data_IF_287707769483
#
_entry.id   IF_287707769483
#
_cell.length_a   1.000
_cell.length_b   1.000
_cell.length_c   1.000
_cell.angle_alpha   90.00
_cell.angle_beta   90.00
_cell.angle_gamma   90.00
#
_symmetry.space_group_name_H-M   'P 1'
#
loop_
_entity.id
_entity.type
_entity.pdbx_description
1 polymer ?
#
# COMPACT_ATOMS: atom_id res chain seq x y z
N UNK A 1 10.49 10.68 69.77
CA UNK A 1 9.69 11.17 68.42
C UNK A 1 9.94 11.05 67.03
N UNK A 2 9.68 10.04 66.71
CA UNK A 2 9.70 9.48 65.08
C UNK A 2 9.20 9.84 63.90
N UNK A 3 10.01 10.69 63.12
CA UNK A 3 9.49 11.35 61.78
C UNK A 3 9.66 10.54 61.05
N UNK A 4 8.83 10.07 60.16
CA UNK A 4 8.70 9.14 59.26
C UNK A 4 8.33 9.92 57.82
N UNK A 5 9.64 9.61 57.20
CA UNK A 5 9.16 10.42 55.63
C UNK A 5 8.55 9.52 54.76
N UNK A 6 7.92 10.22 54.03
CA UNK A 6 7.25 9.52 52.89
C UNK A 6 7.75 9.80 52.06
N UNK A 7 8.37 9.08 51.15
CA UNK A 7 8.95 9.51 49.77
C UNK A 7 7.82 9.24 49.02
N UNK A 8 7.39 10.40 48.62
CA UNK A 8 6.18 9.94 46.96
C UNK A 8 6.80 9.80 45.68
N UNK A 9 7.27 8.78 45.15
CA UNK A 9 7.60 7.86 44.01
C UNK A 9 6.63 8.73 42.77
N UNK A 10 6.89 9.99 42.50
CA UNK A 10 6.32 10.10 41.26
C UNK A 10 6.26 9.00 39.70
N UNK A 11 5.45 8.50 39.46
CA UNK A 11 5.55 7.41 39.16
C UNK A 11 4.76 8.22 37.58
N UNK A 12 5.73 8.33 36.90
CA UNK A 12 5.34 9.14 35.26
C UNK A 12 4.58 8.56 34.38
N UNK A 13 3.33 8.81 34.36
CA UNK A 13 2.94 8.22 33.74
C UNK A 13 3.52 8.50 32.05
N UNK A 14 4.33 7.36 31.72
CA UNK A 14 4.78 6.83 30.04
C UNK A 14 3.47 7.10 29.44
N UNK A 15 3.28 8.26 28.19
CA UNK A 15 2.36 8.64 27.36
C UNK A 15 2.66 6.88 26.26
N UNK A 16 1.90 5.60 26.70
CA UNK A 16 2.14 4.78 25.86
C UNK A 16 0.99 5.23 24.37
N UNK A 17 1.52 5.40 23.49
CA UNK A 17 1.85 6.26 21.99
C UNK A 17 2.48 6.88 21.42
N UNK A 18 3.45 7.65 22.04
CA UNK A 18 4.37 8.49 21.58
C UNK A 18 5.61 7.65 20.61
N UNK A 19 5.80 7.99 19.46
CA UNK A 19 7.01 6.87 18.67
C UNK A 19 7.90 7.72 18.46
N UNK A 20 8.95 7.22 18.84
CA UNK A 20 10.43 7.89 18.77
C UNK A 20 11.18 8.22 17.77
N UNK A 21 12.01 9.53 17.26
CA UNK A 21 12.13 9.96 16.05
C UNK A 21 13.00 8.77 15.40
N UNK A 22 13.82 7.80 16.27
CA UNK A 22 14.28 6.69 15.56
C UNK A 22 13.65 5.38 15.17
N UNK A 23 12.55 5.27 16.08
CA UNK A 23 11.86 3.76 15.57
C UNK A 23 10.49 4.68 14.39
N UNK A 24 10.45 6.01 14.85
CA UNK A 24 9.25 6.56 13.38
C UNK A 24 10.24 6.37 12.20
N UNK A 25 11.54 6.32 12.25
CA UNK A 25 12.53 6.45 10.64
C UNK A 25 12.30 4.99 10.24
N UNK A 26 13.18 3.89 10.97
CA UNK A 26 12.99 2.63 11.27
C UNK A 26 11.72 2.24 10.65
N UNK A 27 10.42 2.47 11.08
CA UNK A 27 9.08 1.83 10.59
C UNK A 27 8.85 2.59 9.28
N UNK A 28 9.16 3.81 8.81
CA UNK A 28 9.03 4.49 7.72
C UNK A 28 10.12 3.46 6.66
N UNK A 29 10.69 3.48 6.73
CA UNK A 29 12.40 2.49 5.90
C UNK A 29 11.30 1.03 5.96
N UNK A 30 11.04 0.54 6.73
CA UNK A 30 10.24 -1.08 6.47
C UNK A 30 9.52 -0.83 5.81
N UNK A 31 8.19 -0.01 5.84
CA UNK A 31 7.23 0.33 4.99
C UNK A 31 7.58 0.81 3.77
N UNK A 32 8.03 1.68 3.18
CA UNK A 32 9.04 2.31 2.18
C UNK A 32 9.17 1.11 1.35
N UNK A 33 10.20 0.25 2.02
CA UNK A 33 10.96 -1.27 1.52
C UNK A 33 9.97 -2.36 1.18
N UNK A 34 8.73 -2.57 1.84
CA UNK A 34 7.68 -3.02 1.92
C UNK A 34 6.75 -2.66 0.35
N UNK A 35 6.45 -1.69 0.38
CA UNK A 35 5.58 -1.41 -1.09
C UNK A 35 6.71 -1.26 -2.22
N UNK A 36 7.94 -0.59 -1.98
CA UNK A 36 8.97 -1.10 -3.72
C UNK A 36 9.11 -2.37 -3.65
N UNK A 37 9.40 -3.60 -2.61
CA UNK A 37 9.44 -4.82 -2.97
C UNK A 37 8.01 -5.27 -3.76
N UNK A 38 6.73 -4.77 -3.31
CA UNK A 38 5.60 -5.45 -3.60
C UNK A 38 5.32 -4.93 -5.70
N UNK A 39 5.93 -3.52 -5.52
CA UNK A 39 5.81 -3.05 -7.44
C UNK A 39 7.39 -3.58 -7.89
N UNK A 40 8.21 -4.08 -7.39
CA UNK A 40 9.26 -4.62 -8.07
C UNK A 40 9.19 -5.40 -9.59
N UNK A 41 8.50 -4.74 -10.80
CA UNK A 41 8.15 -5.42 -11.95
C UNK A 41 9.83 -6.01 -12.60
N UNK A 42 10.89 -6.17 -12.01
CA UNK A 42 11.84 -6.38 -12.58
C UNK A 42 12.01 -7.98 -11.89
N UNK A 43 11.20 -8.41 -10.88
CA UNK A 43 10.92 -9.56 -10.02
C UNK A 43 9.85 -10.66 -10.61
N UNK A 44 10.01 -11.68 -10.58
CA UNK A 44 8.41 -11.97 -11.36
C UNK A 44 7.68 -12.65 -9.99
N UNK A 45 6.40 -12.68 -10.10
CA UNK A 45 5.53 -12.59 -9.21
C UNK A 45 5.08 -11.54 -8.64
N UNK A 46 4.43 -10.40 -9.48
CA UNK A 46 4.45 -9.14 -8.99
C UNK A 46 2.82 -9.22 -8.61
N UNK A 47 2.07 -10.28 -9.15
CA UNK A 47 1.01 -9.97 -9.03
C UNK A 47 0.42 -10.58 -7.41
N UNK A 48 1.36 -12.17 -7.11
CA UNK A 48 0.90 -12.31 -6.11
C UNK A 48 1.88 -11.08 -4.37
N UNK A 49 3.02 -10.53 -4.62
CA UNK A 49 3.63 -9.60 -4.16
C UNK A 49 2.51 -8.51 -4.29
N UNK A 50 1.78 -8.14 -4.77
CA UNK A 50 0.61 -6.66 -4.40
C UNK A 50 -0.39 -7.60 -3.70
N UNK A 51 -0.91 -8.35 -3.87
CA UNK A 51 -1.48 -9.34 -2.93
C UNK A 51 -1.49 -9.19 -1.12
N UNK A 52 -0.19 -9.77 -1.25
CA UNK A 52 0.69 -10.18 -0.05
C UNK A 52 0.75 -8.49 0.75
N UNK A 53 0.97 -7.87 0.17
CA UNK A 53 1.12 -6.44 0.66
C UNK A 53 -0.45 -5.85 1.55
N UNK A 54 -1.50 -6.29 1.28
CA UNK A 54 -2.57 -6.11 2.02
C UNK A 54 -3.02 -7.51 3.74
N UNK A 55 -3.00 -6.74 4.46
CA UNK A 55 -3.34 -7.19 5.27
C UNK A 55 -4.21 -8.63 5.78
N UNK A 56 -4.17 -9.53 6.12
CA UNK A 56 -4.42 -11.47 5.87
C UNK A 56 -5.71 -11.32 6.47
N UNK A 57 -6.15 -10.23 7.54
CA UNK A 57 -7.56 -10.29 8.60
C UNK A 57 -7.94 -8.99 8.60
N UNK A 58 -9.54 -8.69 8.91
CA UNK A 58 -10.33 -7.55 9.01
C UNK A 58 -10.83 -7.11 7.82
N UNK A 59 -11.05 -5.79 7.86
CA UNK A 59 -12.11 -5.31 6.96
C UNK A 59 -10.86 -4.79 5.58
N UNK A 60 -10.84 -4.29 4.70
CA UNK A 60 -9.87 -4.01 3.90
C UNK A 60 -10.85 -3.11 2.97
N UNK A 61 -10.41 -1.87 2.58
CA UNK A 61 -10.79 -0.78 2.14
C UNK A 61 -10.25 -0.11 0.94
N UNK A 62 -10.73 -0.57 -0.51
CA UNK A 62 -9.77 0.08 -1.56
C UNK A 62 -11.07 1.17 -2.52
N UNK A 63 -10.58 2.08 -3.07
CA UNK A 63 -11.24 2.83 -3.63
C UNK A 63 -10.12 3.51 -4.75
N UNK A 64 -11.10 3.29 -5.78
CA UNK A 64 -10.28 3.81 -7.29
C UNK A 64 -11.49 3.39 -8.20
N UNK A 65 -11.09 4.81 -9.09
CA UNK A 65 -11.89 4.75 -10.41
C UNK A 65 -13.44 4.86 -9.97
N UNK A 66 -13.41 6.18 -8.84
CA UNK A 66 -14.98 6.17 -8.43
C UNK A 66 -15.68 5.22 -7.91
N UNK A 67 -15.14 3.95 -7.56
CA UNK A 67 -15.47 2.86 -6.84
C UNK A 67 -15.17 2.59 -5.30
N UNK A 68 -15.64 2.09 -4.19
CA UNK A 68 -15.40 1.77 -3.45
C UNK A 68 -15.56 -0.08 -3.44
N UNK A 69 -14.15 -1.08 -2.85
CA UNK A 69 -14.53 -2.48 -2.80
C UNK A 69 -14.28 -2.49 -1.04
N UNK A 70 -14.75 -3.12 -0.37
CA UNK A 70 -14.62 -3.52 0.88
C UNK A 70 -14.07 -4.86 1.51
N UNK A 71 -14.38 -5.55 0.49
CA UNK A 71 -13.89 -6.99 0.64
C UNK A 71 -12.49 -7.90 0.47
N UNK A 72 -11.48 -8.11 0.68
CA UNK A 72 -10.48 -8.56 0.42
C UNK A 72 -10.38 -9.50 -0.76
N UNK A 73 -11.59 -10.82 -0.73
CA UNK A 73 -11.51 -11.48 -1.75
C UNK A 73 -11.83 -10.60 -3.24
N UNK A 74 -12.94 -9.58 -2.86
CA UNK A 74 -13.31 -8.93 -4.29
C UNK A 74 -11.62 -7.87 -4.48
N UNK A 75 -10.77 -7.62 -3.81
CA UNK A 75 -10.15 -6.55 -3.97
C UNK A 75 -8.70 -7.22 -4.97
N UNK A 76 -8.78 -9.07 -3.77
CA UNK A 76 -7.47 -10.06 -4.64
C UNK A 76 -8.00 -10.49 -6.04
N UNK A 77 -9.22 -10.55 -6.54
CA UNK A 77 -9.83 -10.80 -7.94
C UNK A 77 -9.38 -9.56 -8.54
N UNK A 78 -9.54 -8.46 -8.39
CA UNK A 78 -9.66 -7.31 -8.94
C UNK A 78 -7.46 -7.18 -9.26
N UNK A 79 -6.98 -7.70 -8.42
CA UNK A 79 -5.86 -7.48 -9.23
C UNK A 79 -5.22 -8.33 -9.56
N UNK A 80 -5.72 -9.79 -9.80
CA UNK A 80 -5.66 -11.01 -10.66
C UNK A 80 -6.01 -10.36 -12.11
N UNK A 81 -7.43 -10.13 -12.48
CA UNK A 81 -7.60 -9.95 -13.01
C UNK A 81 -6.97 -8.45 -13.70
N UNK A 82 -6.40 -7.63 -13.13
CA UNK A 82 -5.39 -6.26 -13.81
C UNK A 82 -4.38 -7.09 -14.53
N UNK A 83 -3.72 -8.18 -13.62
CA UNK A 83 -2.85 -8.99 -14.24
C UNK A 83 -3.06 -9.64 -15.31
N UNK A 84 -3.96 -10.13 -15.62
CA UNK A 84 -4.46 -11.35 -16.57
C UNK A 84 -4.55 -10.40 -17.79
N UNK A 85 -5.64 -9.41 -17.64
CA UNK A 85 -5.79 -8.18 -18.61
C UNK A 85 -4.83 -7.30 -19.10
N UNK A 86 -4.31 -6.74 -18.20
CA UNK A 86 -3.29 -5.45 -18.43
C UNK A 86 -1.63 -5.73 -18.21
N UNK A 87 -1.49 -6.38 -16.95
CA UNK A 87 -0.14 -6.53 -16.61
C UNK A 87 0.72 -7.57 -17.51
N UNK A 88 -0.25 -8.62 -18.31
CA UNK A 88 0.61 -9.97 -18.95
C UNK A 88 0.66 -9.41 -20.09
N UNK A 89 0.24 -8.27 -20.71
CA UNK A 89 0.44 -7.66 -21.88
C UNK A 89 1.44 -6.63 -21.97
N UNK A 90 2.18 -6.23 -20.56
CA UNK A 90 2.71 -5.52 -21.00
C UNK A 90 4.00 -6.20 -21.03
N UNK A 91 5.24 -5.11 -21.75
CA UNK A 91 6.35 -5.21 -22.65
C UNK A 91 7.78 -4.94 -21.79
N UNK A 92 8.56 -5.54 -21.25
CA UNK A 92 9.12 -4.34 -20.65
C UNK A 92 8.81 -3.50 -19.63
N UNK A 93 7.71 -3.70 -18.66
CA UNK A 93 7.46 -3.22 -17.80
C UNK A 93 8.60 -2.36 -16.95
N UNK A 94 8.68 -1.19 -16.38
CA UNK A 94 9.09 -0.57 -15.14
C UNK A 94 8.49 -0.07 -14.27
N UNK A 95 8.46 0.06 -12.91
CA UNK A 95 8.03 0.37 -11.94
C UNK A 95 8.71 1.60 -11.49
N UNK A 96 8.31 3.25 -11.65
CA UNK A 96 9.55 4.01 -11.35
C UNK A 96 8.83 5.29 -10.71
N UNK A 97 8.96 5.03 -9.07
CA UNK A 97 8.41 6.03 -8.42
C UNK A 97 8.88 7.56 -8.27
N UNK A 98 8.33 8.31 -8.59
CA UNK A 98 8.42 10.03 -9.00
C UNK A 98 8.59 10.67 -7.65
N UNK A 99 7.97 10.26 -6.75
CA UNK A 99 7.80 10.34 -5.30
C UNK A 99 7.21 9.58 -4.23
N UNK A 100 7.91 9.64 -3.18
CA UNK A 100 7.25 8.68 -1.97
C UNK A 100 7.17 9.12 -0.54
N UNK A 101 6.35 9.21 0.31
CA UNK A 101 6.20 10.07 1.96
C UNK A 101 5.70 8.84 2.57
N UNK A 102 5.81 8.64 3.67
CA UNK A 102 5.99 7.54 4.80
C UNK A 102 5.54 8.51 6.02
N UNK A 103 4.06 8.96 6.57
CA UNK A 103 4.24 9.21 7.92
C UNK A 103 3.65 8.11 8.97
N UNK A 104 4.43 8.41 9.94
CA UNK A 104 4.00 7.31 10.73
C UNK A 104 3.47 7.83 11.95
N UNK A 105 2.10 7.29 12.19
CA UNK A 105 0.88 7.97 12.92
C UNK A 105 1.08 7.50 14.50
N UNK A 106 1.32 6.02 14.75
CA UNK A 106 1.52 5.29 15.63
C UNK A 106 2.45 4.24 15.74
N UNK A 107 3.02 3.13 16.64
CA UNK A 107 3.72 2.34 16.62
C UNK A 107 2.87 1.19 15.68
N UNK A 108 1.67 1.44 15.57
CA UNK A 108 1.11 -0.31 14.50
C UNK A 108 0.58 0.99 13.32
N UNK A 109 0.92 2.10 13.30
CA UNK A 109 -0.08 3.25 11.88
C UNK A 109 0.70 3.57 11.25
N UNK A 110 0.76 3.93 9.85
CA UNK A 110 1.22 4.49 9.25
C UNK A 110 0.48 4.98 7.81
N UNK A 111 1.01 5.73 6.85
CA UNK A 111 0.51 5.77 5.67
C UNK A 111 2.00 6.39 4.79
N UNK A 112 1.84 5.24 3.77
CA UNK A 112 2.34 5.90 2.52
C UNK A 112 1.33 6.21 1.66
N UNK A 113 2.27 7.42 1.02
CA UNK A 113 1.97 8.19 -0.16
C UNK A 113 2.79 8.33 -1.35
N UNK A 114 2.25 7.68 -2.40
CA UNK A 114 3.39 7.83 -3.36
C UNK A 114 2.80 8.28 -5.09
N UNK A 115 3.29 8.42 -6.07
CA UNK A 115 3.20 8.78 -7.26
C UNK A 115 4.28 8.30 -8.15
N UNK A 116 3.57 7.77 -9.23
CA UNK A 116 4.28 6.48 -9.69
C UNK A 116 3.98 6.71 -11.39
N UNK A 117 5.20 5.88 -12.13
CA UNK A 117 4.77 5.77 -13.46
C UNK A 117 5.19 4.35 -14.01
N UNK A 118 4.86 3.84 -14.68
CA UNK A 118 5.36 2.78 -15.46
C UNK A 118 5.07 2.28 -17.45
N UNK A 119 6.10 2.73 -17.77
CA UNK A 119 6.32 2.56 -18.96
C UNK A 119 7.13 1.61 -19.08
N UNK A 120 6.15 0.70 -20.51
CA UNK A 120 6.12 -0.29 -21.34
C UNK A 120 6.20 -0.38 -22.41
N UNK A 121 6.20 -1.67 -23.59
CA UNK A 121 5.27 -1.85 -24.41
C UNK A 121 4.02 -2.32 -24.81
N UNK A 122 2.98 -2.22 -25.46
CA UNK A 122 2.21 -2.53 -25.87
C UNK A 122 2.60 -3.70 -26.30
N UNK A 123 1.82 -5.08 -26.71
CA UNK A 123 1.88 -6.13 -27.62
C UNK A 123 1.80 -5.91 -29.12
N UNK A 124 2.05 -4.76 -29.68
CA UNK A 124 2.51 -4.01 -31.05
C UNK A 124 3.41 -3.96 -30.71
N UNK A 125 4.23 -3.38 -29.81
CA UNK A 125 5.82 -3.00 -29.56
C UNK A 125 5.52 -1.08 -29.51
N UNK A 126 4.44 -0.61 -29.30
CA UNK A 126 4.39 0.80 -29.16
C UNK A 126 4.91 1.49 -27.73
N UNK A 127 4.92 2.34 -27.48
CA UNK A 127 5.40 2.59 -26.06
C UNK A 127 3.75 3.23 -25.83
N UNK A 128 3.74 3.01 -24.43
CA UNK A 128 2.48 3.00 -23.46
C UNK A 128 3.13 3.51 -22.20
N UNK A 129 2.19 4.04 -21.08
CA UNK A 129 2.50 4.35 -19.77
C UNK A 129 1.52 4.27 -18.78
N UNK A 130 1.44 3.90 -17.92
CA UNK A 130 0.19 3.98 -16.95
C UNK A 130 0.88 4.75 -15.68
N UNK A 131 0.66 5.91 -15.13
CA UNK A 131 0.79 6.59 -14.29
C UNK A 131 -0.57 6.69 -13.28
N UNK A 132 -0.20 7.49 -12.04
CA UNK A 132 -0.91 7.96 -11.20
C UNK A 132 -0.45 8.25 -9.85
N UNK A 133 -1.21 7.80 -8.71
CA UNK A 133 -0.98 8.32 -7.29
C UNK A 133 -1.49 7.13 -6.62
N UNK A 134 -1.24 6.96 -5.36
CA UNK A 134 -1.48 5.93 -4.40
C UNK A 134 -1.40 6.48 -2.94
N UNK A 135 -2.32 6.35 -2.07
CA UNK A 135 -2.42 6.26 -0.87
C UNK A 135 -2.84 4.57 0.26
N UNK A 136 -1.85 4.46 0.47
CA UNK A 136 -1.52 2.99 1.29
C UNK A 136 -2.06 3.72 2.87
N UNK A 137 -2.70 3.35 3.63
CA UNK A 137 -2.95 3.26 4.66
C UNK A 137 -2.44 1.71 5.54
N UNK A 138 -1.78 1.78 6.31
CA UNK A 138 -1.04 0.68 6.96
C UNK A 138 -1.24 0.13 8.46
N UNK A 139 -1.35 -0.83 9.05
CA UNK A 139 -1.92 -1.25 10.15
C UNK A 139 -0.77 -2.30 10.63
N UNK A 140 -0.23 -2.18 11.84
CA UNK A 140 0.43 -3.24 12.31
C UNK A 140 -0.16 -4.31 13.45
N UNK A 141 -0.83 -6.08 12.68
CA UNK A 141 -1.61 -7.06 13.35
C UNK A 141 -0.58 -8.38 13.36
N UNK A 142 -0.54 -8.96 14.68
CA UNK A 142 0.41 -9.59 14.92
C UNK A 142 2.07 -9.68 14.55
N UNK A 143 2.33 -8.41 14.72
CA UNK A 143 3.49 -7.89 14.66
C UNK A 143 3.81 -7.92 12.92
N UNK A 144 2.86 -8.10 12.01
CA UNK A 144 3.15 -8.15 10.47
C UNK A 144 2.48 -6.46 10.42
N UNK A 145 3.14 -5.47 9.65
CA UNK A 145 2.69 -4.64 8.59
C UNK A 145 1.76 -5.35 6.97
N UNK A 146 0.39 -4.67 7.41
CA UNK A 146 -0.64 -5.25 6.28
C UNK A 146 -1.42 -3.68 5.77
N UNK A 147 -1.27 -3.44 4.75
CA UNK A 147 -2.75 -2.42 3.85
C UNK A 147 -4.09 -2.36 4.42
N UNK A 148 -4.67 -2.34 4.54
CA UNK A 148 -5.89 -2.07 5.04
C UNK A 148 -6.86 -0.98 4.75
N UNK A 149 -6.32 0.33 3.82
CA UNK A 149 -7.15 1.02 3.32
C UNK A 149 -5.79 1.16 2.32
N UNK A 150 -6.74 2.03 0.41
CA UNK A 150 -5.67 2.37 -0.27
C UNK A 150 -6.98 3.23 -0.92
N UNK A 151 -6.21 3.97 -1.68
CA UNK A 151 -6.68 5.07 -2.56
C UNK A 151 -5.92 5.10 -3.64
N UNK A 152 -6.52 4.92 -4.80
CA UNK A 152 -5.69 4.75 -6.67
C UNK A 152 -6.21 6.31 -6.81
N UNK A 153 -5.26 6.85 -7.97
CA UNK A 153 -5.76 8.11 -8.67
C UNK A 153 -4.99 7.64 -10.29
N UNK A 154 -5.70 8.04 -11.17
CA UNK A 154 -4.93 7.90 -12.30
C UNK A 154 -4.61 9.66 -12.57
N UNK A 155 -3.76 9.28 -13.70
CA UNK A 155 -3.35 10.81 -14.11
C UNK A 155 -4.72 11.43 -15.28
N UNK A 156 -5.36 12.71 -15.12
CA UNK A 156 -6.16 13.08 -15.78
C UNK A 156 -5.70 12.83 -17.21
N UNK A 157 -6.87 12.00 -18.12
CA UNK A 157 -6.68 11.92 -19.34
C UNK A 157 -5.81 10.53 -20.17
N UNK A 158 -5.75 9.94 -19.12
CA UNK A 158 -5.18 8.10 -19.14
C UNK A 158 -6.63 7.27 -19.02
N UNK A 159 -7.61 7.23 -19.42
CA UNK A 159 -8.43 6.84 -19.73
C UNK A 159 -8.48 5.29 -19.78
N UNK A 160 -8.10 3.95 -18.45
CA UNK A 160 -7.97 2.81 -18.63
C UNK A 160 -9.24 2.68 -19.53
N UNK A 161 -9.00 1.84 -20.62
CA UNK A 161 -10.21 1.44 -21.45
C UNK A 161 -11.22 1.16 -20.30
N UNK A 162 -12.98 1.02 -20.32
CA UNK A 162 -13.71 0.19 -19.53
C UNK A 162 -13.43 -0.97 -19.61
N UNK A 163 -13.30 -1.74 -18.12
CA UNK A 163 -13.16 -3.14 -18.30
C UNK A 163 -14.83 -3.30 -18.68
N UNK A 164 -14.53 -4.22 -19.66
CA UNK A 164 -15.69 -4.81 -20.55
C UNK A 164 -16.42 -5.94 -19.47
N UNK A 165 -17.31 -5.34 -18.68
CA UNK A 165 -18.14 -5.78 -17.43
C UNK A 165 -19.03 -7.06 -18.09
N UNK A 166 -19.68 -7.40 -19.42
CA UNK A 166 -20.45 -7.93 -20.26
C UNK A 166 -19.70 -9.06 -20.57
N UNK A 167 -18.17 -9.88 -20.11
CA UNK A 167 -18.12 -11.07 -20.17
C UNK A 167 -19.11 -11.87 -19.34
N UNK A 168 -20.01 -12.70 -19.86
CA UNK A 168 -20.68 -13.75 -19.65
C UNK A 168 -20.39 -14.74 -18.77
N UNK A 169 -20.26 -14.78 -17.60
CA UNK A 169 -19.76 -16.13 -17.13
C UNK A 169 -20.10 -17.82 -17.36
N UNK A 170 -18.71 -18.31 -17.61
CA UNK A 170 -19.62 -19.77 -17.85
C UNK A 170 -20.57 -20.19 -17.17
#
# INVERSE_FOLDING_TARGET
MSVAVCAFTLSGCARSGEVSPLERGAIAQQIEAQVRGAYDLSKPGAEQRMIALYADTGRIVSASAGQVTTSRDTLTLGIKLFWQNVGSNMREPTWIWTHTYVDVLAPNAAVFTGTYRVPHHTPRGEPHEIAGAMTLAFAKRGGKWGVVQEHLSDVPGQVQAPMDTTMKMP
#
